data_IF_461553907290
#
_entry.id   IF_461553907290
#
_cell.length_a   1.000
_cell.length_b   1.000
_cell.length_c   1.000
_cell.angle_alpha   90.00
_cell.angle_beta   90.00
_cell.angle_gamma   90.00
#
_symmetry.space_group_name_H-M   'P 1'
#
loop_
_entity.id
_entity.type
_entity.pdbx_description
1 polymer ?
#
# COMPACT_ATOMS: atom_id res chain seq x y z
N UNK A 1 76.26 29.52 0.75
CA UNK A 1 75.58 28.95 2.32
C UNK A 1 74.59 28.99 1.98
N UNK A 2 73.74 27.91 1.76
CA UNK A 2 72.90 27.13 2.63
C UNK A 2 71.44 28.00 3.62
N UNK A 3 70.44 27.40 3.32
CA UNK A 3 69.78 26.05 2.78
C UNK A 3 68.65 25.50 2.63
N UNK A 4 68.10 24.92 1.99
CA UNK A 4 66.78 24.18 1.77
C UNK A 4 66.43 24.03 3.04
N UNK A 5 65.26 23.71 3.71
CA UNK A 5 64.24 22.59 4.01
C UNK A 5 62.85 23.06 3.50
N UNK A 6 62.56 21.87 2.69
CA UNK A 6 60.86 21.65 2.33
C UNK A 6 60.13 21.26 3.70
N UNK A 7 59.48 21.50 4.27
CA UNK A 7 57.94 20.98 5.06
C UNK A 7 56.85 20.23 4.66
N UNK A 8 56.95 19.10 4.25
CA UNK A 8 56.29 17.91 3.47
C UNK A 8 55.28 18.06 4.84
N UNK A 9 54.04 18.63 4.78
CA UNK A 9 52.92 18.83 5.12
C UNK A 9 51.64 17.57 4.01
N UNK A 10 51.88 16.50 4.58
CA UNK A 10 51.44 15.47 4.32
C UNK A 10 49.54 15.30 4.76
N UNK A 11 49.23 16.09 4.39
CA UNK A 11 47.56 15.76 4.67
C UNK A 11 46.58 15.12 3.52
N UNK A 12 47.28 14.26 2.83
CA UNK A 12 46.26 13.16 2.44
C UNK A 12 45.77 12.58 3.97
N UNK A 13 44.31 13.31 4.20
CA UNK A 13 42.92 12.73 4.81
C UNK A 13 42.89 11.99 3.58
N UNK A 14 42.81 10.97 3.56
CA UNK A 14 41.88 9.69 2.82
C UNK A 14 40.53 10.06 3.18
N UNK A 15 40.01 10.24 1.91
CA UNK A 15 38.48 10.72 1.85
C UNK A 15 37.87 9.48 2.74
N UNK A 16 37.25 9.48 4.15
CA UNK A 16 36.06 8.60 5.02
C UNK A 16 35.54 8.05 3.99
N UNK A 17 35.63 6.73 3.32
CA UNK A 17 34.66 5.91 2.91
C UNK A 17 33.87 5.06 3.73
N UNK A 18 33.83 6.40 5.09
CA UNK A 18 32.18 6.30 5.66
C UNK A 18 31.05 5.91 5.00
N UNK A 19 30.18 4.63 5.74
CA UNK A 19 29.09 4.48 4.98
C UNK A 19 28.01 5.84 5.02
N UNK A 20 28.18 6.19 6.56
CA UNK A 20 27.70 7.35 6.42
C UNK A 20 27.81 8.65 4.98
N UNK A 21 28.73 8.87 4.69
CA UNK A 21 29.04 9.59 3.42
C UNK A 21 28.47 9.04 2.28
N UNK A 22 28.38 7.94 2.21
CA UNK A 22 27.40 7.34 1.30
C UNK A 22 26.44 8.23 0.75
N UNK A 23 25.62 8.49 -0.04
CA UNK A 23 24.23 9.24 -0.92
C UNK A 23 23.51 7.80 -0.93
N UNK A 24 22.72 8.22 -0.09
CA UNK A 24 21.40 6.72 0.37
C UNK A 24 19.97 8.15 -0.15
N UNK A 25 19.06 6.80 -0.43
CA UNK A 25 17.37 7.73 -0.43
C UNK A 25 17.08 7.79 1.45
N UNK A 26 18.04 6.79 2.15
CA UNK A 26 17.27 7.07 3.45
C UNK A 26 18.49 7.79 4.15
N UNK A 27 19.56 8.43 3.37
CA UNK A 27 20.28 9.30 4.54
C UNK A 27 19.99 10.77 3.97
N UNK A 28 19.25 10.93 5.14
CA UNK A 28 19.25 12.79 4.97
C UNK A 28 20.63 13.66 5.21
N UNK A 29 20.98 14.40 4.98
CA UNK A 29 21.48 16.01 5.32
C UNK A 29 20.78 16.36 5.96
N UNK A 30 21.28 16.87 7.56
CA UNK A 30 20.40 17.34 8.78
C UNK A 30 20.82 19.03 8.56
N UNK A 31 20.07 19.82 8.95
CA UNK A 31 21.23 21.21 9.48
C UNK A 31 22.18 20.94 10.50
N UNK A 32 22.02 19.82 11.29
CA UNK A 32 23.21 19.28 12.31
C UNK A 32 23.78 18.58 12.20
N UNK A 33 24.90 18.77 12.71
CA UNK A 33 26.07 18.18 12.26
C UNK A 33 26.46 16.29 12.47
N UNK A 34 25.24 15.74 12.14
CA UNK A 34 25.13 14.71 12.17
C UNK A 34 24.30 14.05 11.16
N UNK A 35 24.81 12.83 10.39
CA UNK A 35 24.28 12.57 9.39
C UNK A 35 23.02 11.43 10.35
N UNK A 36 21.88 11.48 9.57
CA UNK A 36 20.81 10.62 10.29
C UNK A 36 20.36 9.25 9.57
N UNK A 37 19.97 7.97 10.04
CA UNK A 37 19.96 7.03 9.61
C UNK A 37 18.16 6.87 10.10
N UNK A 38 17.04 7.20 9.37
CA UNK A 38 16.06 6.89 9.35
C UNK A 38 15.40 5.39 8.93
N UNK A 39 15.51 4.52 10.07
CA UNK A 39 14.87 3.12 10.03
C UNK A 39 13.33 2.77 10.46
N UNK A 40 12.03 3.75 10.90
CA UNK A 40 11.01 3.78 11.06
C UNK A 40 10.28 3.13 10.15
N UNK A 41 10.17 3.73 8.90
CA UNK A 41 9.52 3.17 7.88
C UNK A 41 10.08 3.62 6.42
N UNK A 42 10.14 3.17 5.29
CA UNK A 42 10.59 2.93 3.71
C UNK A 42 9.81 4.08 3.19
N UNK A 43 8.45 4.68 4.14
CA UNK A 43 7.72 6.26 4.20
C UNK A 43 8.40 7.41 4.06
N UNK A 44 9.66 7.19 4.53
CA UNK A 44 10.15 8.57 5.30
C UNK A 44 11.56 8.96 3.91
N UNK A 45 11.05 7.91 2.92
CA UNK A 45 11.85 8.28 2.01
C UNK A 45 11.94 9.49 1.41
N UNK A 46 12.56 10.31 0.60
CA UNK A 46 12.53 11.67 0.01
C UNK A 46 12.53 11.72 -1.20
N UNK A 47 12.22 12.53 -2.90
CA UNK A 47 12.41 12.44 -3.78
C UNK A 47 13.76 12.55 -4.04
N UNK A 48 14.57 12.07 -5.25
CA UNK A 48 16.08 12.49 -5.31
C UNK A 48 15.50 13.79 -6.54
N UNK A 49 16.80 14.44 -6.88
CA UNK A 49 17.40 15.20 -7.54
C UNK A 49 16.33 15.37 -9.06
N UNK A 50 16.87 13.76 -9.68
CA UNK A 50 16.08 13.41 -10.36
C UNK A 50 14.33 13.49 -10.46
N UNK A 51 13.85 12.49 -9.67
CA UNK A 51 12.34 12.74 -9.32
C UNK A 51 11.85 14.63 -9.18
N UNK A 52 13.00 15.70 -8.90
CA UNK A 52 12.36 16.88 -8.60
C UNK A 52 12.24 17.34 -9.76
N UNK A 53 13.42 17.02 -10.35
CA UNK A 53 13.50 17.48 -11.98
C UNK A 53 11.96 17.01 -13.00
N UNK A 54 11.80 16.30 -12.90
CA UNK A 54 10.68 15.48 -13.32
C UNK A 54 9.60 15.94 -12.94
N UNK A 55 9.10 16.47 -11.38
CA UNK A 55 7.88 17.05 -11.09
C UNK A 55 8.00 17.93 -11.95
N UNK A 56 9.42 18.82 -11.73
CA UNK A 56 9.08 20.70 -11.77
C UNK A 56 9.33 20.74 -13.58
N UNK A 57 9.19 19.66 -14.04
CA UNK A 57 9.10 19.74 -15.98
C UNK A 57 7.55 19.30 -16.35
N UNK A 58 7.01 18.38 -15.25
CA UNK A 58 5.54 17.80 -15.29
C UNK A 58 4.86 18.70 -16.33
N UNK A 59 3.98 17.94 -17.32
CA UNK A 59 3.16 18.48 -17.91
C UNK A 59 2.09 18.53 -16.83
N UNK A 60 1.07 19.52 -16.56
CA UNK A 60 0.11 19.34 -16.18
C UNK A 60 -1.20 19.73 -16.67
N UNK A 61 -2.47 19.15 -16.10
CA UNK A 61 -3.64 19.73 -16.51
C UNK A 61 -4.78 20.16 -15.55
N UNK A 62 -5.90 19.79 -16.02
CA UNK A 62 -7.32 18.79 -14.92
C UNK A 62 -7.68 17.54 -15.26
N UNK A 63 -7.21 17.16 -13.97
CA UNK A 63 -7.35 15.99 -13.96
C UNK A 63 -8.48 15.27 -14.25
N UNK A 64 -9.61 16.38 -13.38
CA UNK A 64 -10.91 15.80 -13.67
C UNK A 64 -11.61 15.82 -14.97
N UNK A 65 -11.22 16.73 -16.03
CA UNK A 65 -11.29 16.57 -17.62
C UNK A 65 -10.25 15.61 -18.33
N UNK A 66 -9.73 15.13 -17.26
CA UNK A 66 -8.38 14.27 -18.48
C UNK A 66 -7.65 14.59 -19.29
N UNK A 67 -7.81 16.22 -18.93
CA UNK A 67 -6.08 16.94 -19.22
C UNK A 67 -5.30 17.01 -19.13
N UNK A 68 -4.70 16.02 -17.65
CA UNK A 68 -3.55 16.41 -17.02
C UNK A 68 -3.11 14.76 -17.56
N UNK A 69 -1.89 14.98 -18.68
CA UNK A 69 -1.19 13.88 -19.60
C UNK A 69 -0.32 13.37 -18.65
N UNK A 70 0.51 14.10 -17.78
CA UNK A 70 1.54 13.15 -17.38
C UNK A 70 0.27 11.99 -16.13
N UNK A 71 -0.47 12.74 -15.52
CA UNK A 71 -1.49 11.38 -15.04
C UNK A 71 -1.91 10.21 -15.56
N UNK A 72 -2.47 10.32 -17.19
CA UNK A 72 -2.67 9.71 -17.80
C UNK A 72 -1.54 8.84 -18.52
N UNK A 73 -0.19 9.50 -18.53
CA UNK A 73 0.79 8.52 -19.51
C UNK A 73 1.13 7.69 -18.02
N UNK A 74 1.26 8.16 -16.78
CA UNK A 74 0.95 6.92 -15.20
C UNK A 74 0.03 6.29 -14.97
N UNK A 75 -1.03 6.44 -15.67
CA UNK A 75 -2.22 5.40 -15.18
C UNK A 75 -1.96 4.23 -16.66
N UNK A 76 -1.79 4.50 -17.50
CA UNK A 76 -1.39 3.75 -18.92
C UNK A 76 -0.57 2.70 -18.40
N UNK A 77 0.95 3.49 -18.60
CA UNK A 77 1.96 3.01 -18.05
C UNK A 77 1.63 1.83 -16.91
N UNK A 78 1.20 2.02 -15.57
CA UNK A 78 0.88 1.18 -14.85
C UNK A 78 -0.23 -0.15 -15.13
N UNK A 79 -1.01 0.36 -15.88
CA UNK A 79 -1.85 -0.56 -16.64
C UNK A 79 -1.48 -1.48 -17.81
N UNK A 80 -0.40 -0.67 -18.48
CA UNK A 80 0.71 -1.80 -19.04
C UNK A 80 1.25 -3.07 -18.52
N UNK A 81 2.07 -2.53 -17.79
CA UNK A 81 3.19 -3.30 -16.81
C UNK A 81 2.19 -4.52 -15.81
N UNK A 82 1.39 -3.99 -15.70
CA UNK A 82 0.20 -5.36 -14.73
C UNK A 82 -0.73 -5.95 -15.77
N UNK A 83 -0.88 -5.56 -16.97
CA UNK A 83 -1.47 -6.37 -17.62
C UNK A 83 -3.04 -6.17 -17.30
N UNK A 84 -3.45 -4.88 -17.18
CA UNK A 84 -4.82 -4.09 -16.79
C UNK A 84 -5.46 -3.31 -18.38
N UNK A 85 -6.91 -3.51 -18.23
CA UNK A 85 -7.38 -2.28 -19.16
C UNK A 85 -7.27 -1.02 -19.03
N UNK A 86 -7.17 -0.73 -17.66
CA UNK A 86 -7.02 0.82 -16.90
C UNK A 86 -6.25 0.87 -16.06
N UNK A 87 -5.71 1.71 -15.46
CA UNK A 87 -5.37 2.67 -13.86
C UNK A 87 -5.90 3.35 -13.46
N UNK A 88 -5.71 3.95 -12.08
CA UNK A 88 -6.15 4.66 -11.43
C UNK A 88 -4.57 5.72 -10.56
N UNK A 89 -4.96 6.85 -10.98
CA UNK A 89 -3.41 7.09 -9.81
C UNK A 89 -4.86 8.00 -8.73
N UNK A 90 -4.50 7.92 -6.85
CA UNK A 90 -5.05 8.03 -6.16
C UNK A 90 -3.88 8.69 -5.08
N UNK A 91 -4.13 9.99 -3.80
CA UNK A 91 -3.78 10.20 -2.59
C UNK A 91 -2.72 9.60 -1.92
N UNK A 92 -3.14 7.94 -2.09
CA UNK A 92 -2.80 7.02 -0.48
C UNK A 92 -3.38 5.60 -1.21
N UNK A 93 -2.32 4.16 -0.54
CA UNK A 93 -3.07 3.51 -0.78
C UNK A 93 -3.89 2.93 -0.41
N UNK A 94 -4.79 3.90 1.52
CA UNK A 94 -5.60 3.91 2.10
C UNK A 94 -6.90 3.71 1.27
N UNK A 95 -6.43 5.07 -0.04
CA UNK A 95 -7.52 5.94 -0.70
C UNK A 95 -7.73 4.13 -2.10
N UNK A 96 -6.49 3.79 -2.28
CA UNK A 96 -6.99 3.38 -3.92
C UNK A 96 -7.42 1.71 -3.04
N UNK A 97 -6.99 1.31 -2.09
CA UNK A 97 -7.85 0.27 -1.41
C UNK A 97 -9.41 0.24 -1.16
N UNK A 98 -9.44 1.50 -0.44
CA UNK A 98 -11.22 1.62 -0.29
C UNK A 98 -12.22 1.92 -1.28
N UNK A 99 -11.35 2.32 -2.59
CA UNK A 99 -11.77 2.52 -3.87
C UNK A 99 -12.41 1.55 -4.41
N UNK A 100 -11.47 0.54 -4.81
CA UNK A 100 -11.46 -0.98 -5.30
C UNK A 100 -12.05 -1.94 -4.35
N UNK A 101 -12.84 -1.64 -2.82
CA UNK A 101 -13.25 -2.43 -1.82
C UNK A 101 -14.92 -1.64 -2.54
N UNK A 102 -15.26 -0.55 -2.59
CA UNK A 102 -16.52 -0.07 -3.27
C UNK A 102 -16.81 -0.31 -4.65
N UNK A 103 -15.68 -0.66 -5.58
CA UNK A 103 -16.10 -0.99 -7.03
C UNK A 103 -16.26 -2.37 -7.00
N UNK A 104 -15.93 -3.24 -6.07
CA UNK A 104 -16.16 -4.84 -5.66
C UNK A 104 -17.36 -4.82 -5.05
N UNK A 105 -18.07 -4.18 -4.04
CA UNK A 105 -18.81 -4.59 -2.54
C UNK A 105 -19.99 -3.35 -3.01
N UNK A 106 -21.15 -3.49 -2.23
CA UNK A 106 -22.15 -2.65 -2.30
C UNK A 106 -22.89 -2.98 -0.77
N UNK A 107 -23.13 -1.74 -0.60
CA UNK A 107 -24.00 -1.53 1.10
C UNK A 107 -24.24 -2.97 1.53
N UNK A 108 -23.75 -3.63 2.32
CA UNK A 108 -24.41 -4.50 3.69
C UNK A 108 -23.86 -5.94 2.72
N UNK A 109 -22.96 -5.53 2.10
CA UNK A 109 -21.94 -6.91 1.38
C UNK A 109 -20.90 -6.88 2.32
N UNK A 110 -20.28 -7.77 2.57
CA UNK A 110 -18.64 -8.42 3.23
C UNK A 110 -17.68 -9.00 2.38
N UNK A 111 -16.96 -8.84 2.90
CA UNK A 111 -15.46 -8.65 2.29
C UNK A 111 -14.69 -9.71 3.38
N UNK A 112 -13.73 -10.28 2.96
CA UNK A 112 -12.84 -11.34 3.71
C UNK A 112 -11.56 -11.18 3.72
N UNK A 113 -11.25 -10.76 4.97
CA UNK A 113 -9.46 -10.60 4.87
C UNK A 113 -9.22 -11.37 5.64
N UNK A 114 -7.63 -11.35 6.02
CA UNK A 114 -6.44 -11.83 6.98
C UNK A 114 -6.81 -10.96 7.98
N UNK A 115 -6.12 -11.34 9.78
CA UNK A 115 -6.29 -10.83 10.50
C UNK A 115 -5.52 -9.64 10.63
N UNK A 116 -4.30 -9.92 9.87
CA UNK A 116 -3.45 -8.61 10.20
C UNK A 116 -3.37 -7.80 8.51
N UNK A 117 -4.12 -7.95 7.93
CA UNK A 117 -4.30 -7.23 6.41
C UNK A 117 -4.39 -5.68 7.20
N UNK A 118 -3.66 -4.82 6.11
CA UNK A 118 -4.11 -3.27 6.57
C UNK A 118 -5.15 -2.79 6.55
N UNK A 119 -5.99 -2.82 5.16
CA UNK A 119 -6.74 -3.12 5.22
C UNK A 119 -7.96 -2.58 6.24
N UNK A 120 -7.79 -4.21 7.52
CA UNK A 120 -8.72 -4.19 8.02
C UNK A 120 -8.26 -3.58 9.64
N UNK A 121 -7.12 -3.63 9.90
CA UNK A 121 -6.28 -3.30 10.65
C UNK A 121 -5.67 -1.49 10.43
N UNK A 122 -5.06 -1.31 10.23
CA UNK A 122 -4.64 0.23 9.69
C UNK A 122 -5.18 1.35 8.70
N UNK A 123 -6.41 1.02 8.26
CA UNK A 123 -7.60 2.19 7.56
C UNK A 123 -8.42 2.18 8.16
N UNK A 124 -8.88 2.27 9.87
CA UNK A 124 -9.74 2.86 10.60
C UNK A 124 -11.34 2.06 10.74
N UNK A 125 -11.09 0.70 9.85
CA UNK A 125 -12.86 0.58 8.91
C UNK A 125 -13.07 1.35 8.33
N UNK A 126 -12.40 2.01 7.37
CA UNK A 126 -12.97 2.75 6.72
C UNK A 126 -13.86 2.18 5.43
N UNK A 127 -13.69 0.79 5.21
CA UNK A 127 -14.75 0.24 4.33
C UNK A 127 -15.73 -0.05 5.32
N UNK A 128 -15.89 0.21 6.45
CA UNK A 128 -17.17 -0.30 7.49
C UNK A 128 -17.80 1.40 7.51
N UNK A 129 -17.31 2.16 7.66
CA UNK A 129 -17.57 3.62 7.98
C UNK A 129 -18.23 4.32 6.66
N UNK A 130 -17.40 4.34 4.87
CA UNK A 130 -17.89 4.94 4.44
C UNK A 130 -18.46 3.79 3.34
N UNK A 131 -18.12 2.55 2.99
CA UNK A 131 -18.40 1.94 2.21
C UNK A 131 -19.89 1.91 2.78
N UNK A 132 -19.96 0.85 4.01
CA UNK A 132 -21.22 0.34 4.89
C UNK A 132 -20.89 -1.45 4.34
N UNK A 133 -19.84 -1.81 4.43
CA UNK A 133 -19.27 -2.75 4.12
C UNK A 133 -18.68 -3.52 5.39
N UNK A 134 -19.68 -4.87 5.91
CA UNK A 134 -18.82 -5.83 7.14
C UNK A 134 -17.23 -6.71 6.50
N UNK A 135 -16.87 -7.31 7.35
CA UNK A 135 -15.86 -7.65 7.43
C UNK A 135 -15.35 -9.26 8.43
N UNK A 136 -15.30 -10.40 7.27
CA UNK A 136 -15.04 -11.51 8.04
C UNK A 136 -13.54 -11.95 8.01
N UNK A 137 -13.14 -11.58 9.27
CA UNK A 137 -11.04 -11.83 9.02
C UNK A 137 -11.00 -13.45 9.93
N UNK A 138 -9.92 -13.14 8.95
CA UNK A 138 -9.74 -15.26 9.25
C UNK A 138 -7.73 -15.13 9.63
N UNK A 139 -7.50 -16.07 9.87
CA UNK A 139 -6.16 -15.99 10.37
C UNK A 139 -4.99 -16.00 9.32
N UNK A 140 -3.92 -16.08 9.39
CA UNK A 140 -3.02 -15.68 8.35
C UNK A 140 -1.72 -16.58 9.01
N UNK A 141 -1.21 -17.39 7.48
CA UNK A 141 -0.50 -18.43 7.66
C UNK A 141 0.91 -17.28 7.94
N UNK A 142 2.22 -17.99 8.03
CA UNK A 142 3.41 -17.38 8.45
C UNK A 142 3.71 -16.81 7.32
N UNK A 143 3.54 -17.31 6.19
CA UNK A 143 4.26 -16.87 5.01
C UNK A 143 3.14 -15.72 4.29
N UNK A 144 1.81 -15.39 5.18
CA UNK A 144 0.69 -14.20 4.59
C UNK A 144 -0.14 -14.56 3.91
N UNK A 145 -0.33 -16.23 3.33
CA UNK A 145 -1.37 -16.58 2.91
C UNK A 145 -2.63 -17.09 3.80
N UNK A 146 -4.00 -17.28 3.16
CA UNK A 146 -5.27 -17.53 3.93
C UNK A 146 -5.42 -19.38 3.78
N UNK A 147 -6.10 -20.00 4.41
CA UNK A 147 -6.28 -20.95 3.87
C UNK A 147 -7.41 -21.52 2.98
N UNK A 148 -7.06 -22.10 2.29
CA UNK A 148 -8.61 -22.03 1.10
C UNK A 148 -9.77 -22.66 1.96
N UNK A 149 -9.96 -23.33 2.76
CA UNK A 149 -10.93 -23.88 3.49
C UNK A 149 -11.30 -23.26 4.37
N UNK A 150 -10.51 -22.51 4.65
CA UNK A 150 -11.38 -21.36 5.91
C UNK A 150 -11.96 -20.41 5.17
N UNK A 151 -11.44 -19.93 3.59
CA UNK A 151 -11.69 -19.14 3.06
C UNK A 151 -13.39 -19.12 2.22
N UNK A 152 -13.76 -20.95 1.79
CA UNK A 152 -14.79 -21.71 1.37
C UNK A 152 -15.48 -21.48 2.60
N UNK A 153 -15.35 -21.49 3.78
CA UNK A 153 -16.08 -21.86 4.88
C UNK A 153 -17.03 -20.63 5.39
N UNK A 154 -15.86 -19.45 5.02
CA UNK A 154 -16.20 -18.14 5.18
C UNK A 154 -17.18 -17.39 4.37
N UNK A 155 -17.23 -17.87 2.86
CA UNK A 155 -18.31 -17.49 2.11
C UNK A 155 -20.04 -17.88 3.20
N UNK A 156 -20.68 -16.63 3.22
CA UNK A 156 -21.87 -17.33 3.24
C UNK A 156 -22.36 -17.65 2.15
N UNK A 157 -23.76 -18.82 2.57
CA UNK A 157 -24.33 -19.21 1.51
C UNK A 157 -25.58 -18.20 1.39
N UNK A 158 -26.50 -18.17 0.38
CA UNK A 158 -27.33 -17.70 -0.08
C UNK A 158 -28.56 -18.15 0.69
N UNK A 159 -29.41 -17.43 1.90
CA UNK A 159 -30.84 -18.32 2.89
C UNK A 159 -29.69 -18.84 3.52
N UNK A 160 -28.36 -18.55 3.96
CA UNK A 160 -28.04 -19.06 5.34
C UNK A 160 -28.13 -18.32 6.90
N UNK A 161 -29.17 -18.69 7.06
CA UNK A 161 -29.91 -18.75 8.66
C UNK A 161 -28.44 -19.02 9.60
N UNK A 162 -28.21 -18.25 10.79
CA UNK A 162 -27.74 -18.70 11.67
C UNK A 162 -29.29 -19.24 12.34
N UNK A 163 -28.87 -20.66 11.93
CA UNK A 163 -30.31 -21.57 13.10
C UNK A 163 -29.87 -21.38 14.73
N UNK A 164 -30.50 -20.18 14.91
CA UNK A 164 -30.48 -20.35 16.19
C UNK A 164 -31.83 -21.80 16.82
N UNK A 165 -31.38 -22.45 17.27
CA UNK A 165 -32.32 -23.58 17.84
C UNK A 165 -32.96 -23.24 18.86
N UNK A 166 -34.02 -22.17 19.22
CA UNK A 166 -34.57 -22.08 20.13
C UNK A 166 -35.87 -23.94 20.34
N UNK A 167 -35.75 -24.42 20.93
CA UNK A 167 -36.04 -25.82 21.02
C UNK A 167 -37.15 -25.16 21.27
N UNK A 168 -38.05 -23.83 21.86
CA UNK A 168 -39.51 -23.53 21.79
C UNK A 168 -40.35 -22.80 20.56
N UNK A 169 -39.73 -22.58 19.67
CA UNK A 169 -40.48 -21.30 18.70
C UNK A 169 -40.49 -21.29 17.09
N UNK A 170 -41.12 -21.20 16.78
CA UNK A 170 -41.30 -21.67 15.33
C UNK A 170 -41.50 -20.41 14.41
N UNK A 171 -40.91 -19.40 14.52
CA UNK A 171 -41.42 -18.02 13.86
C UNK A 171 -39.90 -17.97 12.41
N UNK A 172 -39.97 -17.50 10.93
CA UNK A 172 -39.07 -16.98 10.03
C UNK A 172 -39.14 -15.74 10.25
N UNK A 173 -37.84 -15.34 10.12
CA UNK A 173 -37.20 -13.83 9.86
C UNK A 173 -36.61 -13.56 8.56
N UNK A 174 -37.34 -12.73 8.09
CA UNK A 174 -36.81 -12.01 6.79
C UNK A 174 -35.85 -11.49 6.25
N UNK A 175 -35.11 -12.51 4.75
CA UNK A 175 -33.68 -12.11 4.64
C UNK A 175 -33.24 -10.87 3.97
N UNK A 176 -32.05 -11.14 3.94
CA UNK A 176 -31.01 -9.59 3.15
C UNK A 176 -30.35 -10.27 1.95
N UNK A 177 -29.92 -10.09 0.60
CA UNK A 177 -29.14 -10.51 -0.36
C UNK A 177 -27.92 -10.49 -0.17
N UNK A 178 -26.34 -11.26 0.32
CA UNK A 178 -25.43 -11.20 0.12
C UNK A 178 -24.91 -11.18 -0.91
N UNK A 179 -23.91 -10.56 -1.71
CA UNK A 179 -23.18 -11.13 -3.16
C UNK A 179 -22.27 -10.93 -2.10
N UNK A 180 -21.20 -12.06 -3.20
CA UNK A 180 -20.17 -12.37 -2.67
C UNK A 180 -18.50 -11.76 -3.52
N UNK A 181 -17.96 -11.39 -3.18
CA UNK A 181 -16.37 -10.77 -3.96
C UNK A 181 -15.30 -12.07 -3.60
N UNK A 182 -14.85 -12.80 -4.26
CA UNK A 182 -13.89 -13.37 -4.46
C UNK A 182 -13.23 -12.00 -4.56
N UNK A 183 -12.57 -11.86 -3.74
CA UNK A 183 -10.70 -11.07 -3.90
C UNK A 183 -9.91 -12.16 -4.92
N UNK A 184 -9.73 -11.41 -6.00
CA UNK A 184 -9.00 -12.02 -7.17
C UNK A 184 -7.19 -12.18 -6.17
N UNK A 185 -6.81 -13.31 -5.77
CA UNK A 185 -5.48 -13.89 -5.78
C UNK A 185 -4.46 -11.89 -6.29
N UNK A 186 -4.93 -11.76 -7.58
CA UNK A 186 -4.29 -10.23 -7.13
C UNK A 186 -4.39 -8.90 -6.86
N UNK A 187 -5.12 -8.77 -5.97
CA UNK A 187 -5.32 -7.57 -5.20
C UNK A 187 -4.74 -8.21 -3.68
N UNK A 188 -4.39 -8.93 -2.76
CA UNK A 188 -3.75 -9.82 -2.38
C UNK A 188 -2.26 -9.27 -2.88
N UNK A 189 -2.01 -9.88 -3.96
CA UNK A 189 -0.53 -9.92 -4.60
C UNK A 189 0.03 -8.60 -5.14
N UNK A 190 -0.85 -7.39 -5.29
CA UNK A 190 -0.78 -6.10 -5.35
C UNK A 190 -0.28 -5.29 -4.00
N UNK A 191 -1.13 -5.44 -2.66
CA UNK A 191 -0.68 -5.45 -1.69
C UNK A 191 0.27 -5.80 -1.31
N UNK A 192 1.08 -7.32 -1.46
CA UNK A 192 1.50 -8.06 -0.98
C UNK A 192 3.01 -7.97 -1.10
N UNK A 193 2.98 -7.55 -2.97
CA UNK A 193 4.50 -7.47 -3.52
C UNK A 193 4.53 -5.78 -3.36
N UNK A 194 3.66 -4.80 -3.60
CA UNK A 194 3.79 -3.98 -2.98
C UNK A 194 4.54 -3.37 -1.52
N UNK A 195 4.17 -4.06 -0.69
CA UNK A 195 4.36 -4.09 0.67
C UNK A 195 6.00 -4.92 0.99
N UNK A 196 6.41 -5.61 0.09
CA UNK A 196 7.34 -6.41 -0.12
C UNK A 196 8.84 -5.84 -0.82
N UNK A 197 8.32 -4.82 -1.84
CA UNK A 197 9.37 -4.30 -2.80
C UNK A 197 9.46 -2.63 -1.92
N UNK A 198 8.98 -2.38 -0.96
CA UNK A 198 9.26 -1.03 0.06
C UNK A 198 10.02 -1.74 1.47
#
# INVERSE_FOLDING_TARGET
MTQTTNGINGNGHSASTDLLDTPSAYTQKSNKTHTSIDLRSDTVTVPSLEMRQAMAEAIVGDDVYGEDTTTVRLEQRCAELFGKEAGLFVASGTMGNLLAIMAHCQRGEEIIVGRYNHIHRWEQGNYAQLAGISATTLEVKPDGTMDLDDIEQAIRVQGGYIQIYDESSDTEVTSIPVRYFRIPLLLVVFVYEYCNWL
#
